data_IF_880975722113
#
_entry.id   IF_880975722113
#
_cell.length_a   1.000
_cell.length_b   1.000
_cell.length_c   1.000
_cell.angle_alpha   90.00
_cell.angle_beta   90.00
_cell.angle_gamma   90.00
#
_symmetry.space_group_name_H-M   'P 1'
#
loop_
_entity.id
_entity.type
_entity.pdbx_description
1 polymer ?
#
# COMPACT_ATOMS: atom_id res chain seq x y z
N UNK A 1 -5.07 17.49 -1.10
CA UNK A 1 -5.88 16.27 -0.93
C UNK A 1 -5.84 15.07 -2.30
N UNK A 2 -6.38 15.73 -2.92
CA UNK A 2 -6.66 14.70 -4.02
C UNK A 2 -5.46 14.30 -4.75
N UNK A 3 -4.39 15.43 -4.65
CA UNK A 3 -2.43 15.02 -5.45
C UNK A 3 -2.13 13.42 -4.43
N UNK A 4 -2.17 13.90 -3.08
CA UNK A 4 -1.97 12.79 -2.40
C UNK A 4 -2.76 11.02 -2.90
N UNK A 5 -3.76 11.55 -2.77
CA UNK A 5 -4.67 10.01 -3.59
C UNK A 5 -4.22 9.59 -4.63
N UNK A 6 -4.06 10.45 -6.11
CA UNK A 6 -3.56 10.23 -7.11
C UNK A 6 -2.46 9.65 -7.09
N UNK A 7 -1.39 10.39 -6.70
CA UNK A 7 0.00 9.67 -5.96
C UNK A 7 0.00 8.29 -5.88
N UNK A 8 -0.74 7.86 -4.40
CA UNK A 8 -1.48 6.52 -3.82
C UNK A 8 -1.66 5.90 -5.19
N UNK A 9 -2.35 6.11 -6.04
CA UNK A 9 -3.12 5.09 -7.01
C UNK A 9 -1.60 4.80 -8.05
N UNK A 10 -1.63 5.98 -8.71
CA UNK A 10 -0.26 5.25 -9.33
C UNK A 10 0.60 4.60 -8.53
N UNK A 11 1.35 4.86 -7.56
CA UNK A 11 2.32 3.69 -7.13
C UNK A 11 1.94 2.24 -7.13
N UNK A 12 0.15 2.49 -6.79
CA UNK A 12 -0.82 1.21 -6.81
C UNK A 12 -0.80 0.07 -8.03
N UNK A 13 -0.73 1.08 -9.61
CA UNK A 13 -0.79 0.76 -10.12
C UNK A 13 0.17 0.09 -10.91
N UNK A 14 1.54 0.33 -10.78
CA UNK A 14 2.89 0.42 -10.83
C UNK A 14 3.44 -0.69 -10.30
N UNK A 15 2.63 -0.98 -8.93
CA UNK A 15 3.21 -1.83 -8.61
C UNK A 15 2.51 -3.26 -9.07
N UNK A 16 1.09 -3.17 -9.38
CA UNK A 16 0.38 -4.46 -10.17
C UNK A 16 1.29 -4.88 -11.61
N UNK A 17 2.05 -3.55 -12.24
CA UNK A 17 2.42 -4.22 -13.62
C UNK A 17 3.56 -5.04 -13.00
N UNK A 18 4.08 -4.36 -12.27
CA UNK A 18 5.86 -5.03 -11.57
C UNK A 18 5.28 -6.54 -10.84
N UNK A 19 4.28 -6.66 -10.11
CA UNK A 19 4.01 -7.81 -9.64
C UNK A 19 3.69 -8.77 -10.68
N UNK A 20 2.65 -8.48 -12.10
CA UNK A 20 2.24 -9.09 -13.21
C UNK A 20 3.60 -9.70 -13.78
N UNK A 21 4.66 -8.45 -13.98
CA UNK A 21 6.11 -9.06 -15.01
C UNK A 21 6.85 -9.93 -13.91
N UNK A 22 6.64 -10.61 -12.35
CA UNK A 22 7.23 -11.44 -11.99
C UNK A 22 6.50 -13.51 -12.14
N UNK A 23 7.58 -13.79 -12.68
CA UNK A 23 7.63 -15.31 -13.60
C UNK A 23 7.12 -16.08 -12.05
N UNK A 24 8.20 -15.62 -11.14
CA UNK A 24 8.14 -16.85 -10.16
C UNK A 24 7.06 -16.59 -8.99
N UNK A 25 5.72 -16.89 -9.01
CA UNK A 25 5.06 -16.99 -8.33
C UNK A 25 5.28 -16.99 -6.86
N UNK A 26 6.08 -17.46 -5.82
CA UNK A 26 6.60 -17.36 -4.94
C UNK A 26 6.85 -15.87 -4.63
N UNK A 27 7.88 -15.13 -5.83
CA UNK A 27 7.92 -13.82 -5.83
C UNK A 27 5.89 -13.01 -5.16
N UNK A 28 5.26 -13.45 -6.28
CA UNK A 28 4.17 -12.77 -6.11
C UNK A 28 3.12 -12.82 -4.92
N UNK A 29 3.23 -14.13 -4.68
CA UNK A 29 2.73 -14.72 -3.35
C UNK A 29 3.36 -13.58 -1.80
N UNK A 30 4.58 -13.42 -1.98
CA UNK A 30 5.22 -12.60 -1.14
C UNK A 30 5.21 -11.68 -1.29
N UNK A 31 4.96 -10.95 -1.65
CA UNK A 31 4.24 -9.74 -1.97
C UNK A 31 2.51 -9.28 -1.63
N UNK A 32 2.06 -10.16 -1.93
CA UNK A 32 0.54 -10.58 -1.47
C UNK A 32 -0.20 -9.69 -0.64
N UNK A 33 0.16 -9.88 1.05
CA UNK A 33 -0.23 -9.88 1.75
C UNK A 33 0.14 -8.03 2.03
N UNK A 34 1.29 -7.76 2.03
CA UNK A 34 1.46 -5.86 2.14
C UNK A 34 0.95 -5.15 0.48
N UNK A 35 0.85 -5.94 -0.34
CA UNK A 35 -0.06 -4.98 -0.98
C UNK A 35 -1.46 -4.88 -1.16
N UNK A 36 -1.94 -5.87 -0.61
CA UNK A 36 -3.46 -5.96 -0.49
C UNK A 36 -3.52 -4.74 0.71
N UNK A 37 -2.45 -5.13 1.97
CA UNK A 37 -2.57 -3.67 2.78
C UNK A 37 -2.65 -1.91 2.14
N UNK A 38 -1.91 -2.20 1.16
CA UNK A 38 -1.55 -1.25 0.60
C UNK A 38 -2.84 -0.25 -0.23
N UNK A 39 -3.33 -1.33 -0.65
CA UNK A 39 -4.58 -0.82 -1.01
C UNK A 39 -6.03 -0.96 -0.56
N UNK A 40 -5.85 -1.66 0.34
CA UNK A 40 -6.87 -1.34 1.80
C UNK A 40 -6.88 0.56 2.05
N UNK A 41 -5.14 1.07 2.06
CA UNK A 41 -5.04 2.22 2.90
C UNK A 41 -5.43 3.19 1.78
N UNK A 42 -5.13 2.51 0.19
CA UNK A 42 -5.36 3.40 -0.31
C UNK A 42 -6.89 3.90 -0.83
N UNK A 43 -7.58 2.83 -0.98
CA UNK A 43 -9.38 2.89 -1.20
C UNK A 43 -9.65 3.52 -0.07
N UNK A 44 -9.09 3.39 0.82
CA UNK A 44 -10.03 4.09 2.50
C UNK A 44 -9.56 5.83 2.35
N UNK A 45 -8.46 5.76 1.82
CA UNK A 45 -8.21 7.60 1.25
C UNK A 45 -9.15 7.71 -0.14
N UNK A 46 -9.55 6.94 -0.95
CA UNK A 46 -10.49 7.37 -2.10
C UNK A 46 -11.80 7.62 -1.03
N UNK A 47 -12.64 6.80 -0.80
CA UNK A 47 -13.46 7.31 0.26
C UNK A 47 -13.61 8.64 1.02
N UNK A 48 -12.34 8.72 1.61
CA UNK A 48 -12.82 9.72 2.47
C UNK A 48 -12.68 11.14 1.72
N UNK A 49 -11.74 11.28 0.62
CA UNK A 49 -12.04 12.12 -0.14
C UNK A 49 -13.35 12.43 -1.13
N UNK A 50 -13.59 11.44 -1.49
CA UNK A 50 -15.20 11.18 -1.96
C UNK A 50 -16.13 11.75 -1.09
N UNK A 51 -16.06 11.52 0.54
CA UNK A 51 -17.24 12.11 1.54
C UNK A 51 -17.00 13.61 1.66
N UNK A 52 -15.65 13.72 1.75
CA UNK A 52 -15.51 15.40 1.91
C UNK A 52 -15.67 16.45 0.41
N UNK A 53 -15.67 15.95 -0.43
CA UNK A 53 -16.04 16.46 -1.98
C UNK A 53 -17.54 16.64 -1.66
N UNK A 54 -18.30 15.63 -1.30
CA UNK A 54 -19.84 15.76 -0.91
C UNK A 54 -20.49 16.61 0.02
N UNK A 55 -19.72 16.77 0.86
CA UNK A 55 -19.48 17.98 2.25
C UNK A 55 -19.45 19.03 1.66
N UNK A 56 -18.62 19.53 0.45
CA UNK A 56 -17.95 20.86 -0.08
C UNK A 56 -17.06 21.01 0.69
N UNK A 57 -16.37 20.57 1.38
CA UNK A 57 -14.54 20.43 1.74
C UNK A 57 -14.43 21.22 2.96
N UNK A 58 -15.67 22.03 3.34
CA UNK A 58 -15.75 22.73 5.05
C UNK A 58 -16.19 22.02 6.38
N UNK A 59 -16.38 20.93 6.31
CA UNK A 59 -16.90 19.88 7.49
C UNK A 59 -16.06 18.80 7.73
N UNK A 60 -16.62 18.18 8.80
CA UNK A 60 -15.84 16.86 9.49
C UNK A 60 -15.44 16.37 8.80
N UNK A 61 -15.94 16.24 7.57
CA UNK A 61 -15.80 14.76 6.93
C UNK A 61 -14.42 15.24 6.23
N UNK A 62 -14.11 16.55 6.15
CA UNK A 62 -13.00 17.14 5.32
C UNK A 62 -11.69 16.95 6.28
N UNK A 63 -12.28 17.52 7.79
CA UNK A 63 -11.37 17.05 8.46
C UNK A 63 -10.71 15.58 9.21
N UNK A 64 -11.51 14.83 8.86
CA UNK A 64 -11.36 13.19 8.57
C UNK A 64 -10.06 12.69 7.41
N UNK A 65 -10.45 13.46 6.13
CA UNK A 65 -10.18 13.19 5.42
C UNK A 65 -8.76 13.69 5.27
N UNK A 66 -8.89 14.94 5.47
CA UNK A 66 -7.44 15.43 5.82
C UNK A 66 -6.16 14.54 6.76
N UNK A 67 -7.04 13.89 8.17
CA UNK A 67 -6.26 13.07 9.05
C UNK A 67 -5.71 12.25 8.13
N UNK A 68 -6.77 11.36 7.59
CA UNK A 68 -6.45 10.25 7.03
C UNK A 68 -5.56 10.20 6.37
N UNK A 69 -5.77 10.88 5.39
CA UNK A 69 -4.84 10.84 3.68
C UNK A 69 -3.59 11.12 4.52
N UNK A 70 -3.18 12.33 5.06
CA UNK A 70 -1.71 12.65 5.56
C UNK A 70 -1.10 12.07 6.94
N UNK A 71 -1.84 10.94 7.44
CA UNK A 71 -1.19 10.33 8.62
C UNK A 71 -1.46 9.34 8.49
N UNK A 72 -2.04 8.40 8.14
CA UNK A 72 -2.73 6.94 8.02
C UNK A 72 -2.67 6.33 6.49
N UNK A 73 -3.28 6.90 5.63
CA UNK A 73 -2.51 6.66 3.93
C UNK A 73 -1.29 6.35 3.62
N UNK A 74 -0.36 7.17 4.14
CA UNK A 74 1.43 7.34 3.72
C UNK A 74 1.87 5.74 4.25
N UNK A 75 1.66 4.97 5.02
CA UNK A 75 1.91 3.55 5.07
C UNK A 75 1.81 3.18 3.85
N UNK A 76 1.23 3.23 3.10
CA UNK A 76 1.19 2.35 1.82
C UNK A 76 2.46 2.30 1.49
N UNK A 77 3.40 3.68 0.95
CA UNK A 77 4.73 3.57 0.57
C UNK A 77 5.47 2.67 1.39
N UNK A 78 5.83 2.34 2.16
CA UNK A 78 6.76 0.87 2.86
C UNK A 78 5.96 -0.52 2.59
N UNK A 79 4.23 -0.40 2.89
CA UNK A 79 3.42 -2.02 2.05
C UNK A 79 3.86 -1.96 0.62
N UNK A 80 4.18 -1.02 -0.19
CA UNK A 80 4.40 -1.39 -1.01
C UNK A 80 5.45 -1.82 -1.93
N UNK A 81 6.60 -1.28 -0.37
CA UNK A 81 7.53 -1.32 -0.88
C UNK A 81 8.43 -2.66 -0.54
N UNK A 82 7.67 -3.24 0.47
CA UNK A 82 7.83 -5.05 0.76
C UNK A 82 7.28 -5.64 -0.35
N UNK A 83 5.99 -5.07 -1.37
CA UNK A 83 5.57 -6.17 -1.75
C UNK A 83 6.76 -6.15 -2.95
N UNK A 84 7.55 -5.72 -3.23
CA UNK A 84 8.77 -5.64 -4.52
C UNK A 84 10.11 -5.80 -3.95
N UNK A 85 9.80 -6.36 -2.81
CA UNK A 85 11.08 -7.25 -2.32
C UNK A 85 10.96 -8.90 -2.98
N UNK A 86 9.85 -9.66 -3.11
CA UNK A 86 9.84 -10.74 -2.99
C UNK A 86 10.14 -11.61 -2.32
N UNK A 87 10.80 -13.19 -2.73
CA UNK A 87 10.46 -14.32 -1.58
C UNK A 87 11.98 -14.10 -1.00
N UNK A 88 13.17 -13.78 -1.97
CA UNK A 88 14.62 -13.99 -2.10
C UNK A 88 15.20 -14.24 -0.76
N UNK A 89 14.72 -13.17 -0.05
CA UNK A 89 15.38 -13.07 0.95
C UNK A 89 14.88 -13.81 2.07
N UNK A 90 13.58 -13.94 2.25
CA UNK A 90 12.59 -15.31 2.69
C UNK A 90 13.51 -16.44 2.81
N UNK A 91 13.67 -17.00 2.13
CA UNK A 91 14.04 -18.44 1.91
C UNK A 91 15.55 -18.61 1.73
N UNK A 92 16.70 -17.42 1.90
CA UNK A 92 17.73 -17.49 1.86
C UNK A 92 18.41 -17.61 3.47
N UNK A 93 17.17 -17.61 3.94
CA UNK A 93 17.52 -18.32 5.73
C UNK A 93 16.94 -20.47 6.13
N UNK A 94 18.30 -20.56 6.33
CA UNK A 94 18.33 -22.07 6.65
C UNK A 94 17.42 -21.70 8.68
N UNK A 95 16.48 -23.27 8.51
CA UNK A 95 16.16 -23.03 10.07
C UNK A 95 17.07 -22.94 11.22
N UNK A 96 18.36 -23.93 11.09
CA UNK A 96 19.53 -23.56 11.87
C UNK A 96 20.19 -21.73 11.80
N UNK A 97 19.74 -20.55 10.92
CA UNK A 97 20.31 -19.84 10.79
C UNK A 97 19.31 -19.02 11.47
N UNK A 98 18.07 -19.26 11.70
CA UNK A 98 16.73 -18.72 12.73
C UNK A 98 17.12 -18.94 14.25
N UNK A 99 17.41 -20.04 14.15
CA UNK A 99 17.34 -20.81 15.37
C UNK A 99 18.69 -20.02 16.29
N UNK A 100 19.41 -19.67 15.45
CA UNK A 100 20.61 -19.10 16.57
C UNK A 100 21.03 -17.59 16.49
N UNK A 101 19.56 -16.91 15.67
CA UNK A 101 19.94 -15.87 15.86
C UNK A 101 18.85 -15.35 17.14
#
# INVERSE_FOLDING_TARGET
>A
IANEVMLASEALRETIKWMCSQKNINDRFAGAVPFLNAFARVLGGYFHLKSAIKEGHNGQRTKLARFYIFNLMPEYIGLLRQAKQGCEDLYSFSTNELLEA
#
